data_IF_801650405747
#
_entry.id   IF_801650405747
#
_cell.length_a   1.000
_cell.length_b   1.000
_cell.length_c   1.000
_cell.angle_alpha   90.00
_cell.angle_beta   90.00
_cell.angle_gamma   90.00
#
_symmetry.space_group_name_H-M   'P 1'
#
loop_
_entity.id
_entity.type
_entity.pdbx_description
1 polymer ?
#
# COMPACT_ATOMS: atom_id res chain seq x y z
N UNK A 1 -10.81 9.54 23.70
CA UNK A 1 -9.36 9.67 24.81
C UNK A 1 -9.85 10.45 26.46
N UNK A 2 -9.95 9.35 26.98
CA UNK A 2 -10.32 9.86 28.49
C UNK A 2 -8.86 10.27 28.51
N UNK A 3 -8.41 11.13 29.89
CA UNK A 3 -7.02 11.33 30.57
C UNK A 3 -6.51 10.02 31.36
N UNK A 4 -5.72 9.42 31.76
CA UNK A 4 -5.76 8.96 32.68
C UNK A 4 -4.73 9.30 33.34
N UNK A 5 -3.66 9.56 34.70
CA UNK A 5 -3.13 10.51 35.03
C UNK A 5 -2.62 9.68 36.33
N UNK A 6 -1.17 8.70 36.08
CA UNK A 6 -0.75 7.63 36.63
C UNK A 6 -0.27 8.77 37.67
N UNK A 7 0.61 7.96 38.82
CA UNK A 7 0.37 7.94 40.44
C UNK A 7 1.95 9.29 40.65
N UNK A 8 2.72 8.43 39.34
CA UNK A 8 3.93 9.20 38.82
C UNK A 8 4.22 10.61 38.59
N UNK A 9 3.13 10.86 37.85
CA UNK A 9 2.94 12.21 37.46
C UNK A 9 2.95 13.42 38.31
N UNK A 10 3.59 14.70 37.93
CA UNK A 10 3.41 15.79 38.34
C UNK A 10 2.54 16.57 37.99
N UNK A 11 1.77 16.86 38.43
CA UNK A 11 0.67 18.15 38.26
C UNK A 11 0.65 19.69 39.03
N UNK A 12 1.22 20.47 38.14
CA UNK A 12 1.47 21.61 39.17
C UNK A 12 0.29 22.13 38.56
N UNK A 13 -0.17 23.36 39.41
CA UNK A 13 -1.53 24.50 39.37
C UNK A 13 -1.09 25.84 39.61
N UNK A 14 -0.70 26.78 38.92
CA UNK A 14 -0.47 28.01 39.01
C UNK A 14 -1.10 29.39 38.26
N UNK A 15 -1.45 30.32 38.69
CA UNK A 15 -1.89 31.03 38.08
C UNK A 15 -2.67 31.10 36.80
N UNK A 16 -3.47 30.39 36.66
CA UNK A 16 -4.11 30.13 35.15
C UNK A 16 -3.51 29.35 34.18
N UNK A 17 -2.50 28.82 34.67
CA UNK A 17 -1.88 27.46 33.68
C UNK A 17 -1.83 26.42 34.33
N UNK A 18 -1.88 25.25 33.62
CA UNK A 18 -1.80 23.90 33.43
C UNK A 18 -0.18 23.73 32.98
N UNK A 19 0.74 22.85 34.26
CA UNK A 19 1.59 22.16 33.43
C UNK A 19 2.35 21.17 33.75
N UNK A 20 2.23 20.22 32.45
CA UNK A 20 2.44 18.54 32.61
C UNK A 20 3.81 18.58 32.32
N UNK A 21 4.40 17.64 32.78
CA UNK A 21 5.91 17.06 32.34
C UNK A 21 6.54 16.38 33.59
N UNK A 22 7.62 15.49 32.89
CA UNK A 22 8.24 14.86 33.73
C UNK A 22 10.04 15.63 33.62
N UNK A 23 10.99 15.76 34.51
CA UNK A 23 12.05 16.75 34.45
C UNK A 23 12.61 16.88 33.28
N UNK A 24 12.34 16.01 32.19
CA UNK A 24 13.78 15.55 31.23
C UNK A 24 13.09 16.10 29.99
N UNK A 25 11.86 16.76 29.49
CA UNK A 25 10.88 16.58 28.18
C UNK A 25 10.06 18.18 28.04
N UNK A 26 9.90 18.23 26.72
CA UNK A 26 9.28 19.37 26.57
C UNK A 26 7.86 19.53 27.30
N UNK A 27 8.02 21.06 28.23
CA UNK A 27 6.77 21.24 28.86
C UNK A 27 6.18 22.01 28.11
N UNK A 28 4.16 21.57 27.85
CA UNK A 28 3.40 22.18 27.23
C UNK A 28 3.03 23.01 28.03
N UNK A 29 3.00 24.39 27.94
CA UNK A 29 2.25 25.70 29.03
C UNK A 29 1.58 25.82 27.80
N UNK A 30 -0.44 25.75 28.72
CA UNK A 30 -1.40 26.22 28.31
C UNK A 30 -1.70 27.21 28.91
N UNK A 31 -1.55 29.00 28.33
CA UNK A 31 -2.06 29.94 28.94
C UNK A 31 -3.43 30.60 28.31
N UNK A 32 -4.26 30.10 29.52
CA UNK A 32 -5.70 30.63 29.54
C UNK A 32 -5.75 32.31 29.36
N UNK A 33 -6.13 32.51 27.91
CA UNK A 33 -6.66 34.28 28.06
C UNK A 33 -6.99 34.60 29.25
N UNK A 34 -6.45 36.24 29.37
CA UNK A 34 -6.63 36.85 30.67
C UNK A 34 -8.34 37.57 30.90
N UNK A 35 -9.12 36.39 31.33
CA UNK A 35 -10.33 37.47 32.10
C UNK A 35 -10.57 37.11 33.46
N UNK A 36 -9.92 37.92 34.81
CA UNK A 36 -10.12 37.07 36.15
C UNK A 36 -11.56 37.25 36.42
N UNK A 37 -11.41 35.76 36.99
CA UNK A 37 -13.17 35.02 37.68
C UNK A 37 -13.75 34.48 36.08
N UNK A 38 -13.48 33.68 35.22
CA UNK A 38 -13.89 32.94 34.89
C UNK A 38 -14.26 31.26 34.59
N UNK A 39 -15.13 31.02 35.18
CA UNK A 39 -15.29 29.40 35.02
C UNK A 39 -15.53 28.96 33.80
N UNK A 40 -14.47 28.17 33.22
CA UNK A 40 -14.75 27.57 31.83
C UNK A 40 -15.57 25.98 32.19
N UNK A 41 -16.68 26.05 31.68
CA UNK A 41 -17.66 25.07 31.87
C UNK A 41 -17.52 24.91 30.28
N UNK A 42 -17.21 23.45 29.61
CA UNK A 42 -16.96 23.07 28.73
C UNK A 42 -18.28 21.69 29.02
N UNK A 43 -19.21 21.42 28.42
CA UNK A 43 -20.11 21.25 28.64
C UNK A 43 -19.72 19.88 27.38
N UNK A 44 -19.07 19.08 28.13
CA UNK A 44 -18.79 17.88 26.98
C UNK A 44 -17.01 17.76 26.64
N UNK A 45 -16.20 17.71 25.68
CA UNK A 45 -14.72 17.00 26.03
C UNK A 45 -14.29 18.03 25.40
N UNK A 46 -12.82 18.59 26.02
CA UNK A 46 -12.13 19.49 25.27
C UNK A 46 -10.84 18.65 24.65
N UNK A 47 -10.44 19.11 23.60
CA UNK A 47 -9.31 18.57 23.06
C UNK A 47 -8.29 19.76 22.47
N UNK A 48 -7.16 19.57 23.27
CA UNK A 48 -5.91 20.19 23.03
C UNK A 48 -5.02 19.83 22.47
N UNK A 49 -3.60 20.49 21.50
CA UNK A 49 -2.54 19.73 21.32
C UNK A 49 -2.03 18.70 20.86
N UNK A 50 -1.46 18.76 19.59
CA UNK A 50 -1.09 17.34 19.28
C UNK A 50 0.23 17.42 18.31
N UNK A 51 1.72 17.32 18.84
CA UNK A 51 2.72 17.55 18.09
C UNK A 51 3.37 16.09 18.63
N UNK A 52 3.47 15.33 17.29
CA UNK A 52 4.42 14.53 16.86
C UNK A 52 4.04 13.22 17.69
N UNK A 53 2.54 12.60 18.05
CA UNK A 53 2.80 11.09 17.90
C UNK A 53 3.10 10.61 16.27
N UNK A 54 4.06 9.86 16.32
CA UNK A 54 3.59 9.10 14.83
C UNK A 54 2.67 8.57 14.69
N UNK A 55 1.53 8.54 13.66
CA UNK A 55 0.23 8.01 13.46
C UNK A 55 0.67 6.91 13.31
N UNK A 56 0.71 5.73 14.22
CA UNK A 56 -0.35 4.73 14.09
C UNK A 56 -1.65 4.34 13.68
N UNK A 57 -2.01 4.92 12.77
CA UNK A 57 -3.11 5.09 11.91
C UNK A 57 -2.80 3.66 10.86
N UNK A 58 -3.87 3.30 9.73
CA UNK A 58 -3.40 2.00 9.00
C UNK A 58 -1.78 3.16 7.86
N UNK A 59 -2.39 4.08 7.45
CA UNK A 59 -0.85 4.44 6.70
C UNK A 59 0.45 4.35 6.92
N UNK A 60 0.57 4.14 8.55
CA UNK A 60 2.18 4.56 9.07
C UNK A 60 2.79 2.71 8.64
N UNK A 61 1.59 1.92 8.96
CA UNK A 61 1.86 0.33 9.03
C UNK A 61 1.50 -0.25 7.66
N UNK A 62 1.25 0.48 6.79
CA UNK A 62 1.04 0.54 5.30
C UNK A 62 2.39 0.56 4.67
N UNK A 63 2.93 2.29 5.19
CA UNK A 63 4.06 2.50 4.51
C UNK A 63 5.39 1.64 4.93
N UNK A 64 5.64 1.36 6.14
CA UNK A 64 6.35 0.07 6.23
C UNK A 64 6.58 -1.02 5.46
N UNK A 65 5.07 -1.58 5.55
CA UNK A 65 5.17 -3.02 4.46
C UNK A 65 5.23 -2.76 3.41
N UNK A 66 5.08 -1.81 2.95
CA UNK A 66 5.38 -1.40 1.05
C UNK A 66 6.75 -1.19 0.83
N UNK A 67 7.90 -0.58 2.01
CA UNK A 67 9.11 -0.54 1.67
C UNK A 67 9.95 -2.03 0.73
N UNK A 68 10.99 -1.46 -0.02
CA UNK A 68 11.54 -2.19 -0.30
C UNK A 68 12.56 -3.51 0.09
N UNK A 69 12.40 -2.89 1.68
CA UNK A 69 13.15 -3.98 2.44
C UNK A 69 12.25 -5.35 2.72
N UNK A 70 10.95 -5.04 2.99
CA UNK A 70 9.70 -5.58 2.79
C UNK A 70 9.52 -6.94 1.96
N UNK A 71 10.06 -6.71 0.66
CA UNK A 71 9.94 -7.46 -0.52
C UNK A 71 10.58 -9.01 -0.48
N UNK A 72 9.57 -9.82 -0.89
CA UNK A 72 10.45 -10.90 -0.57
C UNK A 72 9.72 -11.66 -2.05
N UNK A 73 10.14 -13.21 -2.54
CA UNK A 73 9.94 -13.88 -3.04
C UNK A 73 9.76 -13.65 -4.52
N UNK A 74 10.07 -12.23 -5.02
CA UNK A 74 9.93 -11.47 -6.44
C UNK A 74 10.36 -12.74 -7.70
N UNK A 75 9.39 -13.13 -8.46
CA UNK A 75 9.73 -13.23 -10.17
C UNK A 75 11.01 -12.27 -10.46
N UNK A 76 12.27 -12.86 -11.34
CA UNK A 76 13.07 -11.98 -11.99
C UNK A 76 13.21 -12.74 -13.33
N UNK A 77 14.13 -12.36 -14.30
CA UNK A 77 14.74 -13.36 -15.44
C UNK A 77 15.06 -14.50 -14.94
N UNK A 78 15.79 -14.26 -13.54
CA UNK A 78 16.77 -15.12 -13.60
C UNK A 78 15.92 -16.31 -12.56
N UNK A 79 14.84 -16.09 -11.97
CA UNK A 79 14.74 -16.95 -10.65
C UNK A 79 13.05 -16.81 -10.61
N UNK A 80 12.31 -17.81 -10.24
CA UNK A 80 10.95 -17.84 -10.66
C UNK A 80 10.04 -17.13 -8.81
N UNK A 81 10.88 -16.88 -7.67
CA UNK A 81 10.03 -16.53 -6.58
C UNK A 81 8.92 -17.21 -6.69
N UNK A 82 7.89 -16.67 -6.21
CA UNK A 82 6.46 -17.26 -5.90
C UNK A 82 5.70 -16.77 -7.20
N UNK A 83 5.35 -18.19 -7.36
CA UNK A 83 4.35 -18.33 -8.71
C UNK A 83 3.21 -18.28 -8.51
N UNK A 84 2.52 -17.39 -8.95
CA UNK A 84 0.65 -17.58 -8.95
C UNK A 84 0.40 -18.17 -10.49
N UNK A 85 0.09 -19.13 -10.63
CA UNK A 85 -0.91 -19.92 -12.17
C UNK A 85 -1.81 -18.82 -12.28
N UNK A 86 -1.91 -18.56 -13.96
CA UNK A 86 -3.19 -18.24 -14.56
C UNK A 86 -4.02 -19.22 -14.34
N UNK A 87 -5.41 -19.15 -14.69
CA UNK A 87 -6.56 -19.67 -15.16
C UNK A 87 -7.37 -19.96 -13.72
N UNK A 88 -7.05 -19.63 -13.02
CA UNK A 88 -7.45 -19.60 -11.44
C UNK A 88 -7.71 -18.17 -10.92
N UNK A 89 -8.96 -17.78 -10.56
CA UNK A 89 -9.43 -16.61 -9.20
C UNK A 89 -8.57 -16.62 -7.92
N UNK A 90 -7.72 -15.55 -7.16
CA UNK A 90 -7.01 -15.54 -6.22
C UNK A 90 -7.92 -14.06 -5.83
N UNK A 91 -7.49 -13.35 -4.17
CA UNK A 91 -7.76 -12.59 -3.85
C UNK A 91 -6.63 -11.87 -3.82
N UNK A 92 -6.67 -10.56 -3.83
CA UNK A 92 -5.76 -10.10 -4.28
C UNK A 92 -5.12 -9.57 -3.23
N UNK A 93 -5.25 -10.25 -1.47
CA UNK A 93 -4.52 -9.81 -0.59
C UNK A 93 -3.56 -11.35 -0.32
N UNK A 94 -4.12 -12.61 -0.98
CA UNK A 94 -3.35 -13.22 -0.94
C UNK A 94 -2.32 -13.15 -1.69
N UNK A 95 -2.33 -12.83 -3.01
CA UNK A 95 -1.15 -12.82 -4.10
C UNK A 95 -0.38 -10.95 -3.79
N UNK A 96 -0.19 -10.24 -2.86
CA UNK A 96 0.23 -9.20 -2.23
C UNK A 96 1.33 -9.96 -1.47
N UNK A 97 0.32 -10.69 -0.54
CA UNK A 97 1.00 -11.12 0.62
C UNK A 97 2.16 -12.23 0.51
N UNK A 98 1.90 -13.13 -0.70
CA UNK A 98 3.02 -13.77 -1.27
C UNK A 98 4.56 -13.10 -1.15
N UNK A 99 4.46 -11.21 -1.78
CA UNK A 99 5.76 -11.05 -1.95
C UNK A 99 6.26 -10.22 -1.02
N UNK A 100 5.23 -10.28 0.62
CA UNK A 100 5.86 -9.72 1.24
C UNK A 100 6.38 -10.54 2.40
N UNK A 101 7.23 -9.73 3.18
CA UNK A 101 7.88 -10.56 4.35
C UNK A 101 6.78 -10.80 5.51
N UNK A 102 6.58 -9.04 5.93
CA UNK A 102 5.28 -8.46 6.62
C UNK A 102 4.03 -8.34 6.04
N UNK A 103 3.22 -9.07 6.11
CA UNK A 103 1.86 -9.20 5.32
C UNK A 103 0.81 -8.09 5.68
N UNK A 104 -0.03 -7.55 4.41
CA UNK A 104 -0.76 -6.47 4.75
C UNK A 104 -1.72 -7.04 5.53
N UNK A 105 -2.89 -6.76 6.31
CA UNK A 105 -4.30 -7.23 6.59
C UNK A 105 -5.26 -6.62 5.69
N UNK A 106 -6.56 -7.67 5.91
CA UNK A 106 -7.53 -6.87 5.04
C UNK A 106 -8.06 -5.36 4.99
N UNK A 107 -8.06 -5.03 6.15
CA UNK A 107 -8.10 -3.51 6.54
C UNK A 107 -7.39 -2.13 5.81
N UNK A 108 -6.10 -3.17 5.97
CA UNK A 108 -4.83 -2.56 5.38
C UNK A 108 -4.75 -2.55 3.86
N UNK A 109 -5.31 -3.32 3.16
CA UNK A 109 -5.50 -3.55 1.42
C UNK A 109 -6.72 -2.74 1.41
N UNK A 110 -7.48 -2.95 1.70
CA UNK A 110 -9.28 -2.20 2.05
C UNK A 110 -8.60 -0.71 1.87
N UNK A 111 -8.01 0.04 2.82
CA UNK A 111 -7.51 1.22 2.88
C UNK A 111 -6.39 1.30 1.75
N UNK A 112 -5.92 0.74 1.34
CA UNK A 112 -5.05 0.92 -0.02
C UNK A 112 -6.31 0.74 -1.73
N UNK A 113 -6.99 0.06 -1.42
CA UNK A 113 -8.09 -0.15 -3.00
C UNK A 113 -8.89 0.99 -2.50
N UNK A 114 -8.74 1.61 -1.32
CA UNK A 114 -10.12 2.77 -1.69
C UNK A 114 -9.33 4.04 -1.97
N UNK A 115 -8.23 4.04 -1.66
CA UNK A 115 -7.41 5.12 -1.94
C UNK A 115 -6.09 5.08 -2.92
N UNK A 116 -6.67 4.58 -3.83
CA UNK A 116 -5.45 3.63 -4.72
C UNK A 116 -4.75 5.02 -5.83
N UNK A 117 -5.55 6.05 -5.70
CA UNK A 117 -4.60 7.52 -6.45
C UNK A 117 -3.62 7.70 -5.66
N UNK A 118 -3.11 7.06 -4.42
CA UNK A 118 -2.34 7.61 -3.60
C UNK A 118 -0.76 6.29 -3.43
N UNK A 119 -0.93 5.72 -4.46
CA UNK A 119 -0.22 4.08 -4.84
C UNK A 119 -0.22 3.98 -5.90
N UNK A 120 1.24 3.33 -6.16
CA UNK A 120 1.26 3.00 -7.66
C UNK A 120 1.35 1.34 -7.65
N UNK A 121 0.94 0.53 -8.67
CA UNK A 121 0.82 -0.67 -8.64
C UNK A 121 1.63 -1.25 -9.97
N UNK A 122 2.37 -2.17 -9.86
CA UNK A 122 3.26 -2.67 -10.92
C UNK A 122 3.19 -4.14 -10.75
N UNK A 123 2.91 -5.17 -11.98
CA UNK A 123 2.68 -6.16 -11.96
C UNK A 123 3.94 -7.04 -12.99
N UNK A 124 4.04 -7.57 -12.10
CA UNK A 124 5.08 -9.12 -13.11
C UNK A 124 4.69 -10.32 -13.28
N UNK A 125 5.02 -10.34 -14.53
CA UNK A 125 4.02 -11.53 -15.56
C UNK A 125 5.27 -12.34 -16.19
N UNK A 126 4.84 -14.08 -16.56
CA UNK A 126 6.26 -14.72 -16.97
C UNK A 126 5.38 -16.33 -17.21
N UNK A 127 6.52 -16.72 -17.48
CA UNK A 127 6.62 -18.31 -17.71
C UNK A 127 6.55 -18.87 -16.36
N UNK A 128 6.22 -20.19 -16.03
CA UNK A 128 6.17 -20.63 -14.62
C UNK A 128 7.18 -22.34 -14.96
N UNK A 129 7.68 -22.09 -16.21
CA UNK A 129 8.60 -23.16 -16.49
C UNK A 129 9.66 -22.63 -16.18
N UNK A 130 10.39 -23.78 -14.92
CA UNK A 130 11.68 -24.00 -14.18
C UNK A 130 12.36 -24.43 -15.64
N UNK A 131 13.28 -24.52 -16.48
CA UNK A 131 14.42 -24.61 -17.57
C UNK A 131 15.35 -23.92 -18.21
N UNK A 132 16.21 -24.71 -17.77
CA UNK A 132 17.60 -24.00 -18.38
C UNK A 132 17.84 -23.64 -19.76
N UNK A 133 16.57 -24.02 -20.78
CA UNK A 133 16.88 -24.14 -22.07
C UNK A 133 15.93 -23.43 -22.69
N UNK A 134 15.25 -22.71 -21.66
CA UNK A 134 14.09 -21.68 -22.18
C UNK A 134 14.82 -20.67 -21.53
N UNK A 135 14.85 -19.42 -22.50
CA UNK A 135 15.09 -17.96 -22.87
C UNK A 135 13.99 -17.55 -21.38
N UNK A 136 14.75 -16.64 -20.74
CA UNK A 136 13.47 -16.01 -19.25
C UNK A 136 12.70 -15.36 -19.97
N UNK A 137 11.04 -15.63 -19.63
CA UNK A 137 9.78 -14.97 -20.16
C UNK A 137 9.45 -14.10 -18.68
N UNK A 138 9.97 -13.32 -18.25
CA UNK A 138 9.31 -12.39 -17.09
C UNK A 138 9.91 -11.02 -17.21
N UNK A 139 8.56 -10.24 -17.52
CA UNK A 139 8.84 -8.66 -17.71
C UNK A 139 7.45 -8.29 -17.24
N UNK A 140 8.14 -6.56 -16.42
CA UNK A 140 7.11 -6.07 -15.67
C UNK A 140 5.99 -5.32 -17.05
N UNK A 141 4.61 -5.29 -16.84
CA UNK A 141 3.63 -4.53 -16.97
C UNK A 141 3.86 -3.21 -17.43
N UNK A 142 3.51 -2.96 -18.20
CA UNK A 142 3.56 -1.36 -18.47
C UNK A 142 2.44 -0.11 -18.29
N UNK A 143 1.48 -0.96 -19.14
CA UNK A 143 -0.51 -0.49 -19.40
C UNK A 143 -1.13 -0.87 -18.64
N UNK A 144 -1.19 -1.14 -17.66
CA UNK A 144 -1.82 -1.17 -16.01
C UNK A 144 -1.16 -0.55 -14.71
N UNK A 145 -2.16 0.13 -14.23
CA UNK A 145 -1.53 0.96 -13.12
C UNK A 145 -2.23 0.51 -11.43
N UNK A 146 -3.35 -0.29 -11.39
CA UNK A 146 -4.02 -0.60 -10.25
C UNK A 146 -5.45 -0.49 -10.63
N UNK A 147 -5.90 0.11 -11.58
CA UNK A 147 -7.28 0.45 -12.15
C UNK A 147 -7.53 -0.88 -12.33
N UNK A 148 -9.61 -0.99 -11.69
CA UNK A 148 -10.45 -1.94 -12.11
C UNK A 148 -10.47 -2.08 -13.68
N UNK A 149 -10.29 -3.33 -13.89
CA UNK A 149 -10.26 -3.71 -15.30
C UNK A 149 -10.57 -5.54 -15.37
N UNK A 150 -11.35 -5.82 -16.39
CA UNK A 150 -12.30 -6.52 -17.34
C UNK A 150 -11.26 -7.18 -18.32
N UNK A 151 -11.21 -8.42 -18.41
CA UNK A 151 -10.14 -9.07 -19.63
C UNK A 151 -9.50 -8.19 -20.42
N UNK A 152 -8.83 -7.86 -19.67
CA UNK A 152 -7.29 -6.68 -20.46
C UNK A 152 -6.22 -7.27 -20.51
N UNK A 153 -5.83 -6.57 -21.85
CA UNK A 153 -4.58 -7.14 -22.39
C UNK A 153 -3.44 -6.48 -21.80
N UNK A 154 -2.37 -7.52 -21.08
CA UNK A 154 -1.40 -7.06 -20.61
C UNK A 154 0.19 -7.10 -21.76
N UNK A 155 0.58 -5.37 -21.72
CA UNK A 155 1.53 -5.74 -22.89
C UNK A 155 2.75 -5.20 -21.90
N UNK A 156 4.15 -6.00 -22.62
CA UNK A 156 4.74 -5.89 -22.94
C UNK A 156 4.97 -6.60 -24.04
N UNK A 157 4.87 -6.05 -25.46
CA UNK A 157 5.34 -6.76 -27.03
C UNK A 157 6.39 -7.39 -26.70
N UNK A 158 7.39 -8.00 -25.88
CA UNK A 158 8.87 -8.56 -25.88
C UNK A 158 8.50 -9.61 -25.83
N UNK A 159 8.22 -10.49 -26.81
CA UNK A 159 8.47 -12.20 -27.15
C UNK A 159 8.31 -12.50 -28.84
N UNK A 160 9.47 -12.30 -29.53
CA UNK A 160 9.66 -11.87 -30.50
C UNK A 160 10.21 -13.63 -31.19
N UNK A 161 8.83 -14.69 -31.00
CA UNK A 161 8.45 -15.44 -31.90
C UNK A 161 6.99 -16.49 -31.21
N UNK A 162 6.78 -15.97 -30.02
CA UNK A 162 5.11 -16.83 -29.39
C UNK A 162 5.22 -15.48 -28.62
N UNK A 163 4.10 -15.14 -28.55
CA UNK A 163 3.56 -13.85 -27.46
C UNK A 163 2.92 -14.67 -26.19
N UNK A 164 2.83 -14.51 -24.94
CA UNK A 164 2.52 -15.07 -24.37
C UNK A 164 1.06 -14.05 -24.18
N UNK A 165 -0.25 -14.12 -25.00
CA UNK A 165 -1.49 -12.95 -24.34
C UNK A 165 -2.03 -13.36 -22.77
N UNK A 166 -1.61 -12.34 -22.38
CA UNK A 166 -1.79 -11.93 -20.64
C UNK A 166 -2.99 -12.01 -21.09
N UNK A 167 -3.93 -11.78 -20.45
CA UNK A 167 -5.28 -11.28 -19.81
C UNK A 167 -5.56 -11.21 -18.30
N UNK A 168 -6.13 -9.84 -18.08
CA UNK A 168 -6.13 -9.70 -16.61
C UNK A 168 -7.63 -8.99 -16.42
N UNK A 169 -8.37 -10.05 -15.09
CA UNK A 169 -9.49 -9.50 -14.34
C UNK A 169 -8.81 -8.98 -13.07
N UNK A 170 -9.30 -7.32 -12.52
CA UNK A 170 -8.86 -7.09 -11.87
C UNK A 170 -9.94 -6.17 -11.10
N UNK A 171 -10.43 -6.69 -9.69
CA UNK A 171 -11.34 -6.17 -9.15
C UNK A 171 -10.98 -5.75 -7.44
N UNK A 172 -10.99 -4.68 -7.55
CA UNK A 172 -10.16 -3.88 -6.31
C UNK A 172 -11.75 -4.06 -5.09
N UNK A 173 -12.89 -3.81 -5.40
CA UNK A 173 -13.78 -3.86 -4.82
C UNK A 173 -14.55 -5.00 -4.26
N UNK A 174 -13.75 -5.94 -4.92
CA UNK A 174 -14.27 -7.29 -4.52
C UNK A 174 -12.98 -8.17 -4.05
N UNK A 175 -12.09 -7.47 -3.73
CA UNK A 175 -10.92 -7.60 -3.38
C UNK A 175 -10.15 -9.39 -4.64
N UNK A 176 -10.54 -9.09 -5.67
CA UNK A 176 -9.93 -10.27 -6.57
C UNK A 176 -9.78 -9.98 -8.06
N UNK A 177 -8.57 -10.75 -7.90
CA UNK A 177 -7.50 -10.86 -9.52
C UNK A 177 -7.48 -12.15 -9.46
N UNK A 178 -7.66 -12.36 -11.17
CA UNK A 178 -7.59 -13.39 -11.91
C UNK A 178 -6.74 -13.14 -13.22
N UNK A 179 -5.78 -13.85 -13.76
CA UNK A 179 -5.21 -13.88 -14.91
C UNK A 179 -4.89 -15.48 -15.58
N UNK A 180 -5.54 -14.71 -16.78
CA UNK A 180 -5.34 -15.95 -18.28
C UNK A 180 -4.11 -15.84 -19.12
N UNK A 181 -3.84 -16.91 -20.14
CA UNK A 181 -2.48 -16.49 -20.80
C UNK A 181 -3.06 -17.89 -21.78
N UNK A 182 -2.72 -16.75 -23.28
CA UNK A 182 -2.99 -17.76 -24.40
C UNK A 182 -1.59 -18.28 -25.00
N UNK A 183 -0.77 -19.34 -25.10
CA UNK A 183 0.47 -19.52 -25.40
C UNK A 183 0.34 -21.10 -26.17
N UNK A 184 1.49 -21.20 -27.38
CA UNK A 184 1.21 -22.63 -27.87
C UNK A 184 1.12 -23.98 -27.79
N UNK A 185 -0.05 -24.36 -27.84
CA UNK A 185 -0.65 -25.79 -26.98
C UNK A 185 -1.67 -25.58 -25.74
N UNK A 186 -2.47 -24.58 -26.06
CA UNK A 186 -3.49 -24.15 -25.31
C UNK A 186 -3.28 -23.17 -24.11
N UNK A 187 -4.49 -22.73 -23.43
CA UNK A 187 -4.98 -21.30 -22.62
C UNK A 187 -4.35 -21.80 -21.18
N UNK A 188 -4.17 -20.65 -20.75
CA UNK A 188 -3.71 -20.66 -19.21
C UNK A 188 -2.77 -21.78 -18.77
N UNK A 189 -1.81 -22.22 -19.72
CA UNK A 189 -0.98 -23.52 -18.99
C UNK A 189 0.40 -23.00 -17.97
N UNK A 190 0.88 -22.21 -18.76
CA UNK A 190 2.41 -21.82 -18.62
C UNK A 190 2.32 -20.75 -17.84
N UNK A 191 1.49 -19.57 -18.70
CA UNK A 191 1.62 -18.35 -17.63
C UNK A 191 1.66 -17.97 -16.22
N UNK A 192 2.30 -17.50 -15.63
CA UNK A 192 1.87 -16.59 -13.98
C UNK A 192 2.00 -15.39 -13.46
N UNK A 193 1.51 -15.15 -12.69
CA UNK A 193 1.62 -13.93 -11.70
C UNK A 193 3.23 -13.72 -11.13
N UNK A 194 3.79 -13.32 -11.15
CA UNK A 194 5.25 -13.17 -10.84
C UNK A 194 5.61 -12.01 -10.23
N UNK A 195 5.09 -11.39 -10.60
CA UNK A 195 5.10 -10.22 -9.03
C UNK A 195 4.11 -9.05 -8.83
N UNK A 196 3.30 -8.47 -7.77
CA UNK A 196 2.62 -7.82 -7.54
C UNK A 196 3.05 -6.93 -6.96
N UNK A 197 4.02 -5.63 -6.58
CA UNK A 197 4.11 -4.69 -6.01
C UNK A 197 3.32 -3.00 -6.09
N UNK A 198 3.07 -2.59 -4.74
CA UNK A 198 2.40 -1.39 -4.46
C UNK A 198 3.45 -0.93 -3.82
N UNK A 199 3.41 0.32 -3.91
CA UNK A 199 4.21 1.51 -3.48
C UNK A 199 3.35 2.62 -3.24
N UNK A 200 3.75 3.67 -2.13
CA UNK A 200 3.10 5.32 -2.18
C UNK A 200 3.72 6.05 -3.13
N UNK A 201 2.41 6.63 -3.77
CA UNK A 201 2.91 7.57 -5.04
C UNK A 201 4.07 8.36 -4.59
N UNK A 202 5.11 9.10 -5.42
CA UNK A 202 6.00 9.81 -5.15
C UNK A 202 5.45 11.63 -5.67
N UNK A 203 5.05 12.84 -5.15
CA UNK A 203 4.72 14.19 -5.69
C UNK A 203 5.30 14.02 -7.68
N UNK A 204 5.86 13.45 -7.93
CA UNK A 204 6.95 13.24 -8.83
C UNK A 204 5.49 12.35 -9.91
N UNK A 205 5.19 11.20 -9.01
CA UNK A 205 4.36 10.37 -9.97
C UNK A 205 3.08 11.06 -10.40
N UNK A 206 2.38 11.38 -9.93
CA UNK A 206 0.66 12.44 -9.92
C UNK A 206 0.98 13.14 -10.69
N UNK A 207 2.31 13.74 -11.61
CA UNK A 207 2.80 14.71 -12.51
C UNK A 207 2.47 14.17 -14.12
N UNK A 208 2.52 12.85 -14.19
CA UNK A 208 2.25 11.70 -15.54
C UNK A 208 0.83 11.60 -15.59
N UNK A 209 -0.22 11.79 -14.69
CA UNK A 209 -1.51 11.68 -14.91
C UNK A 209 -2.17 12.66 -15.65
N UNK A 210 -1.50 13.90 -15.86
CA UNK A 210 -2.32 15.00 -16.05
C UNK A 210 -1.18 16.01 -16.95
N UNK A 211 -0.98 15.71 -18.14
CA UNK A 211 -1.63 16.60 -19.29
C UNK A 211 -1.35 15.95 -20.47
N UNK A 212 -2.31 16.19 -21.35
CA UNK A 212 -2.64 16.87 -22.96
C UNK A 212 -3.91 17.66 -22.80
N UNK A 213 -3.70 18.80 -22.45
CA UNK A 213 -5.39 19.84 -22.76
C UNK A 213 -4.24 20.88 -23.47
N UNK A 214 -3.62 21.40 -24.22
CA UNK A 214 -2.92 22.46 -24.92
C UNK A 214 -3.38 22.93 -26.21
N UNK A 215 -4.29 23.63 -26.20
CA UNK A 215 -5.12 24.59 -27.41
C UNK A 215 -5.61 24.13 -28.42
#
# INVERSE_FOLDING_TARGET
MRLKIYPEDRVILTDGCIQLGAPDSYTSVITLGGEQDGTVLVPGRLIIGGGAYYPSGPLGSIRRKLRPENRVNLGSVTELGVVFPTGRTYSILEVINGYLKDSLTVDELSFILEHREKFVFSLGVGDRRDSAALVPRFTYVDNWHGDDVTDFVLLPEVYSRQAYRHRLWFDGTAGTIRMTDEHSGGGSRYGSLRALVIREASDTDNRDSGVNSVN
#
